data_IF_093408531465
#
_entry.id   IF_093408531465
#
_cell.length_a   1.000
_cell.length_b   1.000
_cell.length_c   1.000
_cell.angle_alpha   90.00
_cell.angle_beta   90.00
_cell.angle_gamma   90.00
#
_symmetry.space_group_name_H-M   'P 1'
#
loop_
_entity.id
_entity.type
_entity.pdbx_description
1 polymer ?
#
# COMPACT_ATOMS: atom_id res chain seq x y z
N UNK A 1 39.14 54.39 22.32
CA UNK A 1 40.25 53.41 23.48
C UNK A 1 39.28 52.56 23.84
N UNK A 2 37.73 53.57 24.32
CA UNK A 2 37.03 52.71 25.36
C UNK A 2 36.11 51.34 24.73
N UNK A 3 36.25 51.21 23.38
CA UNK A 3 35.38 50.35 23.17
C UNK A 3 36.30 48.64 23.14
N UNK A 4 37.36 48.76 23.16
CA UNK A 4 38.83 47.10 23.84
C UNK A 4 38.79 47.07 25.15
N UNK A 5 38.58 48.13 26.03
CA UNK A 5 38.34 47.61 27.50
C UNK A 5 37.14 47.15 27.75
N UNK A 6 36.02 47.64 26.80
CA UNK A 6 34.86 46.68 27.25
C UNK A 6 34.50 45.60 26.71
N UNK A 7 34.93 45.01 25.29
CA UNK A 7 34.94 43.70 24.80
C UNK A 7 36.10 42.74 25.52
N UNK A 8 37.00 43.63 26.05
CA UNK A 8 38.34 42.17 27.11
C UNK A 8 37.18 42.31 28.39
N UNK A 9 36.67 42.76 28.50
CA UNK A 9 35.91 42.71 30.45
C UNK A 9 34.69 41.76 29.76
N UNK A 10 34.00 42.00 28.60
CA UNK A 10 32.90 41.11 28.11
C UNK A 10 33.06 39.42 28.05
N UNK A 11 34.26 39.56 27.42
CA UNK A 11 35.27 38.00 26.98
C UNK A 11 35.87 37.61 28.60
N UNK A 12 35.97 38.14 29.14
CA UNK A 12 36.47 37.50 30.60
C UNK A 12 35.32 37.34 30.89
N UNK A 13 34.49 37.43 31.38
CA UNK A 13 33.23 37.02 32.08
C UNK A 13 32.29 36.04 31.43
N UNK A 14 32.78 35.73 29.95
CA UNK A 14 32.27 34.77 29.13
C UNK A 14 32.30 33.36 29.80
N UNK A 15 30.91 32.56 29.71
CA UNK A 15 30.55 31.37 29.85
C UNK A 15 31.09 30.19 29.33
N UNK A 16 31.66 30.93 28.31
CA UNK A 16 32.70 29.93 27.36
C UNK A 16 33.69 29.70 27.79
N UNK A 17 34.16 28.23 28.57
CA UNK A 17 35.46 28.68 28.89
C UNK A 17 36.62 28.19 28.18
N UNK A 18 36.97 28.07 26.97
CA UNK A 18 38.02 28.62 26.49
C UNK A 18 38.25 30.12 26.58
N UNK A 19 37.59 31.21 25.98
CA UNK A 19 37.65 32.15 26.37
C UNK A 19 38.38 33.42 27.33
N UNK A 20 38.26 32.48 28.44
CA UNK A 20 39.30 33.44 29.45
C UNK A 20 40.17 32.95 29.84
N UNK A 21 40.80 31.70 29.36
CA UNK A 21 42.17 31.07 29.39
C UNK A 21 42.97 31.68 28.32
N UNK A 22 42.66 32.37 27.25
CA UNK A 22 42.98 32.64 26.10
C UNK A 22 43.36 33.97 26.40
N UNK A 23 42.83 34.81 27.19
CA UNK A 23 43.05 36.61 27.29
C UNK A 23 43.85 35.79 28.21
N UNK A 24 43.96 35.71 29.65
CA UNK A 24 44.61 35.36 30.69
C UNK A 24 46.46 34.96 30.54
N UNK A 25 46.33 34.18 29.58
CA UNK A 25 47.73 33.60 28.79
C UNK A 25 48.80 34.89 28.51
N UNK A 26 49.70 34.93 29.36
CA UNK A 26 50.94 36.10 29.07
C UNK A 26 51.49 35.91 28.12
N UNK A 27 52.20 35.14 27.33
CA UNK A 27 53.46 34.13 26.46
C UNK A 27 52.09 34.64 24.91
N UNK A 28 52.82 34.99 24.00
CA UNK A 28 52.43 35.40 22.26
C UNK A 28 52.00 34.27 21.99
N UNK A 29 52.86 33.17 21.90
CA UNK A 29 52.87 31.57 21.14
C UNK A 29 52.02 31.10 21.81
N UNK A 30 52.14 30.67 23.02
CA UNK A 30 51.12 30.02 23.73
C UNK A 30 49.24 30.53 23.38
N UNK A 31 49.01 31.67 23.45
CA UNK A 31 47.89 32.28 23.17
C UNK A 31 48.06 32.47 21.70
N UNK A 32 48.74 32.18 20.79
CA UNK A 32 48.05 31.76 19.30
C UNK A 32 47.66 30.58 19.36
N UNK A 33 48.30 29.83 19.69
CA UNK A 33 48.12 28.07 19.72
C UNK A 33 46.83 27.60 20.62
N UNK A 34 46.56 28.39 21.05
CA UNK A 34 45.01 28.33 22.19
C UNK A 34 43.80 28.84 21.58
N UNK A 35 44.38 30.20 20.43
CA UNK A 35 43.38 30.55 19.64
C UNK A 35 43.19 29.45 18.72
N UNK A 36 44.10 28.76 17.88
CA UNK A 36 44.19 28.08 17.16
C UNK A 36 43.29 26.69 16.94
N UNK A 37 43.23 26.25 18.55
CA UNK A 37 42.70 25.30 18.74
C UNK A 37 41.53 25.49 18.89
N UNK A 38 40.92 27.03 19.55
CA UNK A 38 39.81 27.04 19.77
C UNK A 38 38.90 27.31 18.52
N UNK A 39 40.01 27.79 17.79
CA UNK A 39 38.76 28.26 16.12
C UNK A 39 38.54 26.88 15.41
N UNK A 40 39.54 25.97 15.62
CA UNK A 40 39.78 24.85 15.39
C UNK A 40 37.98 24.09 15.76
N UNK A 41 37.86 23.95 16.93
CA UNK A 41 36.85 23.28 17.86
C UNK A 41 35.48 24.26 17.44
N UNK A 42 35.47 25.05 17.42
CA UNK A 42 34.18 25.96 16.54
C UNK A 42 34.14 25.76 15.22
N UNK A 43 34.99 25.42 14.51
CA UNK A 43 34.61 25.35 12.77
C UNK A 43 34.30 23.48 13.18
N UNK A 44 34.73 22.83 13.78
CA UNK A 44 34.00 21.70 14.20
C UNK A 44 32.78 20.95 14.45
N UNK A 45 32.50 21.96 15.37
CA UNK A 45 31.42 21.87 15.74
C UNK A 45 30.09 22.56 14.89
N UNK A 46 30.57 23.65 13.89
CA UNK A 46 29.67 24.17 13.22
C UNK A 46 29.52 22.85 11.63
N UNK A 47 30.63 22.10 11.50
CA UNK A 47 30.22 21.16 10.62
C UNK A 47 29.55 20.07 11.19
N UNK A 48 29.95 19.81 12.16
CA UNK A 48 29.31 18.54 12.73
C UNK A 48 27.68 19.25 13.08
N UNK A 49 27.02 20.04 13.15
CA UNK A 49 26.13 20.63 13.62
C UNK A 49 24.97 20.72 12.31
N UNK A 50 25.96 21.51 11.30
CA UNK A 50 25.23 21.77 9.42
C UNK A 50 25.22 19.52 8.81
N UNK A 51 26.23 18.78 9.11
CA UNK A 51 25.76 17.30 9.11
C UNK A 51 24.30 16.79 9.52
N UNK A 52 24.29 17.39 10.95
CA UNK A 52 23.08 16.70 11.59
C UNK A 52 21.96 17.51 10.86
N UNK A 53 21.55 18.58 10.82
CA UNK A 53 21.43 19.91 10.51
C UNK A 53 20.55 19.45 8.68
N UNK A 54 21.35 18.62 7.95
CA UNK A 54 21.00 17.97 6.45
C UNK A 54 20.22 16.79 6.72
N UNK A 55 20.73 15.97 7.67
CA UNK A 55 20.04 14.74 7.91
C UNK A 55 18.52 14.77 8.93
N UNK A 56 18.39 16.02 8.80
CA UNK A 56 17.35 16.93 9.76
C UNK A 56 16.48 16.74 8.65
N UNK A 57 16.81 17.96 7.62
CA UNK A 57 16.04 18.42 6.89
C UNK A 57 15.83 17.72 5.40
N UNK A 58 16.59 16.26 5.18
CA UNK A 58 15.78 15.07 4.37
C UNK A 58 14.49 14.37 5.14
N UNK A 59 14.00 15.35 6.67
CA UNK A 59 13.14 13.96 7.15
C UNK A 59 13.51 12.45 6.87
N UNK A 60 14.29 11.46 7.22
CA UNK A 60 14.16 10.43 7.10
C UNK A 60 13.60 9.74 7.76
N UNK A 61 11.99 8.75 7.37
CA UNK A 61 11.51 8.18 8.33
C UNK A 61 12.31 6.97 8.36
N UNK A 62 12.04 6.61 9.58
CA UNK A 62 12.14 4.84 9.88
C UNK A 62 11.34 3.98 10.25
N UNK A 63 10.66 3.26 8.72
CA UNK A 63 9.81 2.36 9.29
C UNK A 63 10.23 1.09 10.16
N UNK A 64 9.47 1.12 11.65
CA UNK A 64 9.24 0.19 11.84
C UNK A 64 8.08 -1.25 12.04
N UNK A 65 8.73 -2.18 11.25
CA UNK A 65 7.69 -2.99 11.68
C UNK A 65 7.32 -3.92 12.25
N UNK A 66 6.52 -4.26 13.44
CA UNK A 66 6.16 -4.79 14.64
C UNK A 66 4.96 -5.51 14.15
N UNK A 67 5.14 -7.04 14.12
CA UNK A 67 4.29 -8.23 14.28
C UNK A 67 3.75 -7.98 15.71
N UNK A 68 2.01 -8.40 15.84
CA UNK A 68 1.30 -8.57 16.71
C UNK A 68 0.36 -9.60 16.85
N UNK A 69 0.28 -10.37 17.29
CA UNK A 69 -1.25 -11.20 17.16
C UNK A 69 -2.40 -10.99 18.01
N UNK A 70 -2.88 -9.48 17.94
CA UNK A 70 -4.18 -9.41 18.46
C UNK A 70 -5.31 -10.46 18.92
N UNK A 71 -6.03 -10.66 20.36
CA UNK A 71 -7.01 -11.65 20.75
C UNK A 71 -7.70 -11.13 19.90
N UNK A 72 -8.59 -10.20 19.58
CA UNK A 72 -9.26 -9.91 18.34
C UNK A 72 -9.07 -9.44 17.43
N UNK A 73 -9.64 -9.69 16.40
CA UNK A 73 -9.21 -8.94 14.50
C UNK A 73 -10.41 -8.66 14.15
N UNK A 74 -10.80 -7.79 13.11
CA UNK A 74 -11.80 -7.76 12.32
C UNK A 74 -11.64 -8.02 11.21
N UNK A 75 -12.20 -8.40 10.44
CA UNK A 75 -12.28 -9.57 9.56
C UNK A 75 -12.59 -8.78 8.33
N UNK A 76 -11.56 -8.47 7.31
CA UNK A 76 -11.57 -8.17 5.86
C UNK A 76 -12.67 -8.32 5.51
N UNK A 77 -13.52 -6.97 4.46
CA UNK A 77 -14.08 -7.53 3.37
C UNK A 77 -13.54 -8.36 2.29
N UNK A 78 -14.22 -9.54 1.84
CA UNK A 78 -14.83 -10.53 1.48
C UNK A 78 -15.28 -10.24 -0.29
N UNK A 79 -15.06 -9.98 -1.06
CA UNK A 79 -15.07 -9.52 -2.40
C UNK A 79 -15.18 -11.10 -3.10
N UNK A 80 -16.08 -11.95 -3.80
CA UNK A 80 -16.23 -12.69 -4.53
C UNK A 80 -17.17 -12.21 -6.04
N UNK A 81 -15.91 -12.37 -6.87
CA UNK A 81 -16.17 -12.53 -8.29
C UNK A 81 -16.59 -13.62 -9.06
N UNK A 82 -17.51 -13.70 -9.77
CA UNK A 82 -17.64 -14.56 -10.81
C UNK A 82 -16.89 -14.34 -12.45
N UNK A 83 -15.94 -15.03 -13.07
CA UNK A 83 -15.22 -14.81 -13.81
C UNK A 83 -15.96 -14.41 -15.44
N UNK A 84 -17.34 -14.94 -14.98
CA UNK A 84 -18.40 -14.94 -16.24
C UNK A 84 -19.29 -13.78 -15.84
N UNK A 85 -19.17 -12.82 -16.65
CA UNK A 85 -19.78 -11.20 -16.63
C UNK A 85 -22.09 -11.76 -17.01
N UNK A 86 -21.99 -12.85 -17.37
CA UNK A 86 -23.13 -12.57 -17.87
C UNK A 86 -24.03 -14.31 -17.92
N UNK A 87 -24.38 -14.82 -17.38
CA UNK A 87 -25.18 -16.45 -17.38
C UNK A 87 -25.43 -16.63 -18.83
N UNK A 88 -25.18 -17.27 -19.36
CA UNK A 88 -25.47 -17.96 -20.47
C UNK A 88 -26.65 -18.44 -21.05
N UNK A 89 -27.37 -19.01 -19.97
CA UNK A 89 -28.53 -19.48 -20.04
C UNK A 89 -29.76 -18.64 -20.24
N UNK A 90 -29.30 -17.61 -19.42
CA UNK A 90 -30.42 -16.19 -19.81
C UNK A 90 -30.07 -15.44 -20.35
N UNK A 91 -29.45 -15.08 -21.06
CA UNK A 91 -28.74 -14.43 -22.03
C UNK A 91 -29.52 -14.96 -23.45
N UNK A 92 -29.42 -16.00 -23.40
CA UNK A 92 -29.16 -17.13 -24.94
C UNK A 92 -30.70 -16.98 -25.01
N UNK A 93 -31.46 -17.35 -23.60
CA UNK A 93 -33.24 -17.13 -23.60
C UNK A 93 -33.76 -15.97 -24.28
N UNK A 94 -32.95 -15.18 -24.04
CA UNK A 94 -32.93 -13.56 -24.72
C UNK A 94 -33.23 -13.30 -25.72
N UNK A 95 -31.82 -13.98 -26.32
CA UNK A 95 -31.24 -13.81 -27.48
C UNK A 95 -30.46 -14.37 -28.28
N UNK A 96 -31.64 -15.75 -28.55
CA UNK A 96 -31.23 -16.89 -29.40
C UNK A 96 -30.59 -16.90 -30.67
N UNK A 97 -30.66 -15.34 -31.34
CA UNK A 97 -30.07 -15.04 -32.12
C UNK A 97 -28.42 -14.51 -32.01
N UNK A 98 -27.96 -14.29 -31.06
CA UNK A 98 -26.68 -14.12 -30.74
C UNK A 98 -25.60 -15.24 -30.03
N UNK A 99 -26.50 -16.07 -30.00
CA UNK A 99 -25.93 -17.42 -29.25
C UNK A 99 -25.42 -18.45 -30.43
N UNK A 100 -24.88 -19.50 -30.40
CA UNK A 100 -24.06 -20.61 -31.35
C UNK A 100 -24.74 -21.65 -30.99
N UNK A 101 -25.57 -22.87 -32.00
CA UNK A 101 -26.02 -24.04 -31.37
C UNK A 101 -24.69 -24.63 -31.33
N UNK A 102 -24.56 -26.16 -30.09
CA UNK A 102 -23.66 -26.43 -29.64
C UNK A 102 -23.05 -27.55 -30.41
N UNK A 103 -22.85 -27.41 -31.86
CA UNK A 103 -22.19 -29.10 -32.87
C UNK A 103 -20.73 -28.91 -32.84
N UNK A 104 -19.85 -27.76 -32.02
CA UNK A 104 -18.61 -27.90 -31.79
C UNK A 104 -18.22 -28.21 -30.14
N UNK A 105 -19.11 -27.94 -29.54
CA UNK A 105 -18.88 -27.83 -28.18
C UNK A 105 -19.38 -29.57 -27.43
N UNK A 106 -19.98 -30.57 -28.61
CA UNK A 106 -19.65 -31.79 -28.68
C UNK A 106 -18.28 -32.52 -28.85
N UNK A 107 -17.49 -31.95 -29.34
CA UNK A 107 -16.20 -32.79 -30.19
C UNK A 107 -15.11 -31.34 -29.31
N UNK A 108 -15.69 -30.15 -28.53
CA UNK A 108 -14.34 -29.61 -27.35
C UNK A 108 -15.02 -30.54 -26.16
N UNK A 109 -15.83 -30.77 -25.95
CA UNK A 109 -16.40 -31.43 -24.74
C UNK A 109 -15.02 -33.12 -24.48
N UNK A 110 -15.28 -33.34 -25.94
CA UNK A 110 -14.78 -35.16 -25.48
C UNK A 110 -13.07 -34.51 -26.22
N UNK A 111 -12.67 -33.49 -26.02
CA UNK A 111 -11.32 -33.38 -25.98
C UNK A 111 -11.25 -32.37 -24.26
N UNK A 112 -11.80 -32.10 -23.70
CA UNK A 112 -11.52 -31.31 -22.45
C UNK A 112 -12.40 -31.44 -21.32
N UNK A 113 -12.75 -32.65 -20.99
CA UNK A 113 -14.16 -33.00 -20.89
C UNK A 113 -14.06 -32.32 -19.09
N UNK A 114 -13.01 -32.41 -18.40
CA UNK A 114 -12.82 -31.69 -17.78
C UNK A 114 -13.53 -30.21 -17.27
N UNK A 115 -13.63 -29.59 -18.62
CA UNK A 115 -14.05 -28.46 -18.78
C UNK A 115 -15.89 -28.55 -18.71
N UNK A 116 -16.43 -29.22 -18.48
CA UNK A 116 -18.09 -29.82 -18.96
C UNK A 116 -17.69 -30.87 -17.92
N UNK A 117 -19.65 -30.44 -17.66
CA UNK A 117 -20.33 -31.32 -16.27
C UNK A 117 -20.70 -32.49 -16.44
N UNK A 118 -20.48 -32.98 -15.67
CA UNK A 118 -19.93 -34.37 -16.35
C UNK A 118 -21.77 -35.60 -16.20
N UNK A 119 -22.52 -34.24 -15.80
CA UNK A 119 -23.87 -34.68 -15.19
C UNK A 119 -24.83 -34.17 -16.07
N UNK A 120 -24.32 -33.45 -17.25
CA UNK A 120 -25.06 -32.89 -17.76
C UNK A 120 -25.05 -34.11 -19.65
N UNK A 121 -26.00 -34.70 -19.39
CA UNK A 121 -26.11 -35.77 -20.38
C UNK A 121 -26.32 -35.37 -21.86
N UNK A 122 -26.55 -34.46 -22.02
CA UNK A 122 -26.79 -33.41 -23.43
C UNK A 122 -26.05 -32.05 -23.32
N UNK A 123 -24.52 -32.18 -23.40
CA UNK A 123 -23.69 -30.92 -23.68
C UNK A 123 -24.22 -30.18 -24.88
N UNK A 124 -24.48 -30.80 -26.09
CA UNK A 124 -25.59 -30.50 -27.25
C UNK A 124 -26.56 -29.18 -27.25
N UNK A 125 -27.33 -29.05 -25.88
CA UNK A 125 -28.51 -28.03 -25.45
C UNK A 125 -28.06 -27.11 -24.60
N UNK A 126 -26.44 -26.76 -24.46
CA UNK A 126 -26.24 -25.18 -23.99
C UNK A 126 -25.97 -24.68 -25.15
N UNK A 127 -25.96 -23.21 -25.09
CA UNK A 127 -25.84 -21.89 -25.97
C UNK A 127 -25.01 -21.17 -25.30
N UNK A 128 -24.27 -20.97 -25.94
CA UNK A 128 -23.00 -19.80 -25.88
C UNK A 128 -23.16 -18.59 -26.18
N UNK A 129 -23.38 -17.22 -26.01
CA UNK A 129 -22.98 -15.86 -26.38
C UNK A 129 -21.58 -16.06 -27.54
N UNK A 130 -22.15 -15.39 -28.70
CA UNK A 130 -21.04 -15.51 -29.44
C UNK A 130 -20.41 -13.92 -29.57
N UNK A 131 -21.04 -13.16 -28.83
CA UNK A 131 -20.61 -11.56 -28.75
C UNK A 131 -19.53 -11.53 -27.32
N UNK A 132 -19.00 -10.81 -27.83
CA UNK A 132 -18.35 -9.95 -27.05
C UNK A 132 -18.56 -9.18 -25.79
N UNK A 133 -17.88 -8.77 -24.80
CA UNK A 133 -18.30 -7.57 -24.36
C UNK A 133 -18.73 -5.96 -25.11
N UNK A 134 -18.02 -5.72 -25.62
CA UNK A 134 -18.27 -4.70 -26.66
C UNK A 134 -19.17 -4.82 -27.72
N UNK A 135 -20.03 -6.28 -27.84
CA UNK A 135 -20.63 -6.09 -29.24
C UNK A 135 -22.10 -6.32 -28.38
N UNK A 136 -22.08 -6.29 -27.01
CA UNK A 136 -23.34 -6.22 -26.65
C UNK A 136 -24.49 -5.38 -27.34
N UNK A 137 -25.83 -5.87 -27.24
CA UNK A 137 -27.05 -5.18 -27.40
C UNK A 137 -27.11 -3.74 -26.81
N UNK A 138 -27.11 -2.40 -26.80
CA UNK A 138 -27.38 -1.73 -25.80
C UNK A 138 -28.90 -1.79 -25.20
N UNK A 139 -28.49 -2.58 -24.12
CA UNK A 139 -30.24 -2.62 -23.05
C UNK A 139 -29.03 -1.50 -22.45
N UNK A 140 -30.22 -0.99 -21.19
CA UNK A 140 -29.94 -0.57 -19.76
C UNK A 140 -28.87 -1.41 -19.29
N UNK A 141 -28.12 -0.81 -18.05
CA UNK A 141 -27.32 -1.79 -17.08
C UNK A 141 -28.14 -2.26 -15.91
N UNK A 142 -28.96 -2.24 -15.60
CA UNK A 142 -30.27 -3.45 -15.03
C UNK A 142 -30.41 -4.66 -15.40
N UNK A 143 -30.69 -4.64 -16.90
CA UNK A 143 -30.61 -5.73 -17.62
C UNK A 143 -29.79 -6.85 -17.61
N UNK A 144 -28.51 -6.04 -17.78
CA UNK A 144 -27.33 -6.94 -17.69
C UNK A 144 -26.84 -7.36 -16.20
N UNK A 145 -27.11 -6.70 -15.23
CA UNK A 145 -27.13 -7.10 -14.04
C UNK A 145 -28.36 -8.34 -13.50
N UNK A 146 -29.24 -8.49 -13.94
CA UNK A 146 -30.31 -9.32 -13.79
C UNK A 146 -29.62 -10.57 -14.32
N UNK A 147 -28.96 -10.67 -15.76
CA UNK A 147 -28.29 -11.59 -16.45
C UNK A 147 -27.08 -12.19 -15.90
N UNK A 148 -26.53 -10.76 -15.16
CA UNK A 148 -25.54 -11.20 -14.36
C UNK A 148 -25.09 -12.41 -13.03
N UNK A 149 -24.00 -12.66 -12.81
CA UNK A 149 -24.08 -13.28 -11.29
C UNK A 149 -25.07 -12.51 -10.48
N UNK A 150 -25.44 -13.31 -9.15
CA UNK A 150 -26.43 -12.87 -8.20
C UNK A 150 -25.68 -13.55 -6.72
N UNK A 151 -25.74 -12.63 -6.01
CA UNK A 151 -25.15 -13.19 -4.69
C UNK A 151 -25.82 -14.52 -4.38
N UNK A 152 -26.86 -14.23 -4.28
CA UNK A 152 -27.57 -15.95 -3.90
C UNK A 152 -26.80 -16.99 -5.03
N UNK A 153 -26.11 -16.91 -5.71
CA UNK A 153 -26.05 -17.66 -6.63
C UNK A 153 -24.59 -17.92 -6.28
N UNK A 154 -23.44 -17.06 -5.71
CA UNK A 154 -22.38 -17.25 -5.09
C UNK A 154 -22.03 -17.67 -3.98
N UNK A 155 -22.90 -17.17 -2.91
CA UNK A 155 -23.04 -17.74 -1.79
C UNK A 155 -23.96 -18.49 -1.28
N UNK A 156 -24.65 -19.40 -0.95
CA UNK A 156 -25.53 -20.31 -0.89
C UNK A 156 -25.75 -20.26 0.79
N UNK A 157 -24.54 -20.28 1.24
CA UNK A 157 -24.22 -20.40 3.07
C UNK A 157 -22.82 -19.89 3.36
N UNK A 158 -23.26 -19.25 4.10
CA UNK A 158 -21.88 -17.88 4.85
C UNK A 158 -22.02 -18.58 6.41
N UNK A 159 -21.46 -19.41 6.73
CA UNK A 159 -20.87 -19.79 8.37
C UNK A 159 -19.07 -19.31 8.34
N UNK A 160 -19.17 -18.11 9.53
CA UNK A 160 -17.77 -17.92 10.16
C UNK A 160 -17.58 -18.84 10.95
N UNK A 161 -16.66 -19.33 11.66
CA UNK A 161 -16.22 -19.99 12.62
C UNK A 161 -14.74 -18.85 12.98
N UNK A 162 -15.75 -18.39 14.21
CA UNK A 162 -15.13 -17.53 15.31
C UNK A 162 -14.90 -18.37 16.76
N UNK A 163 -14.12 -19.67 17.35
CA UNK A 163 -14.01 -20.24 18.40
C UNK A 163 -14.23 -19.18 19.31
N UNK A 164 -15.51 -19.97 20.46
CA UNK A 164 -17.00 -20.68 20.26
C UNK A 164 -17.67 -21.11 19.46
N UNK A 165 -18.22 -19.89 18.82
CA UNK A 165 -19.04 -19.39 18.23
C UNK A 165 -18.71 -19.18 16.78
N UNK A 166 -20.27 -19.64 16.31
CA UNK A 166 -20.54 -19.74 14.54
C UNK A 166 -21.33 -18.85 14.17
N UNK A 167 -21.17 -17.70 13.82
CA UNK A 167 -21.71 -16.94 13.47
C UNK A 167 -22.22 -17.13 11.79
N UNK A 168 -23.53 -17.17 11.34
CA UNK A 168 -24.20 -16.91 10.46
C UNK A 168 -24.63 -15.38 9.57
N UNK A 169 -24.28 -15.50 8.13
CA UNK A 169 -24.03 -14.29 7.60
C UNK A 169 -25.28 -14.06 7.06
N UNK A 170 -26.28 -14.81 7.07
CA UNK A 170 -27.72 -14.98 6.28
C UNK A 170 -28.87 -13.70 6.91
#
# INVERSE_FOLDING_TARGET
MKFWTRFKRILKNSVITGIPQIIATRSNFRKKLKLLVFIGCVIGFFWQTFAFLNVYWTYPTVVDVQYYFPDDFELPAMSVCSSNGIKSKLFCQRFSELCYPNTSLVEFCDTHSFYCDPNNNNPGNVSYPTVTSRQLPPLPRSEYQAMGAQPNDLVSNCLIYESPKIIDCT
#
